data_IF_821881965330
#
_entry.id   IF_821881965330
#
_cell.length_a   1.000
_cell.length_b   1.000
_cell.length_c   1.000
_cell.angle_alpha   90.00
_cell.angle_beta   90.00
_cell.angle_gamma   90.00
#
_symmetry.space_group_name_H-M   'P 1'
#
loop_
_entity.id
_entity.type
_entity.pdbx_description
1 polymer ?
#
# COMPACT_ATOMS: atom_id res chain seq x y z
N UNK A 1 23.30 5.75 -3.77
CA UNK A 1 21.81 5.69 -3.77
C UNK A 1 22.57 4.00 -3.85
N UNK A 2 22.15 3.26 -3.21
CA UNK A 2 22.78 1.99 -4.08
C UNK A 2 21.87 1.11 -4.94
N UNK A 3 22.36 0.65 -6.17
CA UNK A 3 21.50 -0.11 -6.94
C UNK A 3 20.83 -1.42 -6.74
N UNK A 4 21.49 -1.94 -6.24
CA UNK A 4 20.68 -3.13 -5.92
C UNK A 4 20.70 -3.68 -4.17
N UNK A 5 19.93 -4.18 -3.41
CA UNK A 5 19.80 -4.45 -2.17
C UNK A 5 19.54 -5.95 -2.10
N UNK A 6 20.41 -6.90 -1.62
CA UNK A 6 19.91 -8.35 -1.41
C UNK A 6 19.01 -7.97 0.18
N UNK A 7 17.96 -8.49 -0.47
CA UNK A 7 16.84 -8.48 1.52
C UNK A 7 16.82 -9.67 1.82
N UNK A 8 16.46 -11.16 1.12
CA UNK A 8 16.56 -12.56 1.79
C UNK A 8 16.23 -13.62 0.83
N UNK A 9 16.46 -14.55 1.42
CA UNK A 9 15.78 -15.94 0.17
C UNK A 9 15.83 -15.76 -1.44
N UNK A 10 16.82 -15.41 -1.66
CA UNK A 10 17.21 -15.06 -3.07
C UNK A 10 16.39 -13.66 -3.75
N UNK A 11 15.71 -12.63 -2.96
CA UNK A 11 15.12 -11.72 -3.36
C UNK A 11 15.79 -10.67 -2.69
N UNK A 12 16.83 -9.99 -4.18
CA UNK A 12 16.63 -8.83 -4.68
C UNK A 12 16.00 -7.34 -4.53
N UNK A 13 15.97 -6.01 -4.17
CA UNK A 13 15.34 -5.21 -4.70
C UNK A 13 16.57 -4.31 -5.11
N UNK A 14 16.15 -3.39 -6.08
CA UNK A 14 16.90 -2.68 -6.72
C UNK A 14 15.97 -1.41 -7.93
N UNK A 15 17.39 -0.50 -8.71
CA UNK A 15 16.70 0.97 -9.23
C UNK A 15 17.07 -0.10 -10.82
N UNK A 16 16.28 0.48 -11.63
CA UNK A 16 15.91 0.26 -13.26
C UNK A 16 17.56 0.69 -13.56
N UNK A 17 18.47 0.97 -13.48
CA UNK A 17 19.66 1.23 -13.93
C UNK A 17 20.38 -0.47 -13.28
N UNK A 18 20.03 -1.03 -12.24
CA UNK A 18 20.47 -2.50 -11.71
C UNK A 18 20.12 -3.14 -12.83
N UNK A 19 18.74 -3.09 -13.20
CA UNK A 19 17.75 -3.88 -13.73
C UNK A 19 18.27 -4.05 -15.03
N UNK A 20 18.69 -3.19 -15.80
CA UNK A 20 19.00 -2.87 -16.88
C UNK A 20 20.63 -3.35 -17.42
N UNK A 21 21.76 -3.39 -16.31
CA UNK A 21 23.10 -3.82 -16.07
C UNK A 21 23.29 -5.58 -16.08
N UNK A 22 23.14 -5.69 -17.15
CA UNK A 22 23.68 -7.43 -17.79
C UNK A 22 24.65 -8.05 -17.02
N UNK A 23 26.04 -7.11 -17.20
CA UNK A 23 26.77 -7.54 -16.49
C UNK A 23 26.70 -7.86 -14.62
N UNK A 24 25.99 -6.70 -14.22
CA UNK A 24 25.43 -7.10 -13.12
C UNK A 24 24.39 -8.31 -12.33
N UNK A 25 23.94 -8.55 -13.70
CA UNK A 25 22.82 -9.82 -13.71
C UNK A 25 23.21 -10.59 -13.94
N UNK A 26 24.37 -10.99 -14.15
CA UNK A 26 25.24 -11.80 -14.34
C UNK A 26 25.89 -12.30 -13.40
N UNK A 27 26.43 -11.44 -12.79
CA UNK A 27 27.34 -11.24 -11.83
C UNK A 27 26.50 -11.89 -10.49
N UNK A 28 25.71 -11.61 -10.48
CA UNK A 28 24.34 -11.81 -9.33
C UNK A 28 23.44 -12.82 -9.63
N UNK A 29 23.81 -14.02 -10.30
CA UNK A 29 22.57 -14.85 -11.32
C UNK A 29 21.60 -14.68 -11.19
N UNK A 30 20.57 -13.74 -11.29
CA UNK A 30 19.71 -13.41 -11.57
C UNK A 30 18.49 -14.05 -12.26
N UNK A 31 17.71 -14.36 -12.38
CA UNK A 31 16.88 -15.63 -13.24
C UNK A 31 15.76 -14.56 -13.32
N UNK A 32 14.82 -13.96 -12.65
CA UNK A 32 13.82 -13.35 -12.92
C UNK A 32 14.01 -12.04 -12.30
N UNK A 33 13.38 -11.22 -13.55
CA UNK A 33 12.96 -9.50 -12.84
C UNK A 33 11.48 -9.14 -12.88
N UNK A 34 11.36 -8.51 -11.56
CA UNK A 34 10.24 -8.41 -11.91
C UNK A 34 10.11 -6.80 -11.80
N UNK A 35 9.79 -6.22 -12.91
CA UNK A 35 9.69 -4.77 -13.32
C UNK A 35 8.59 -4.21 -13.17
N UNK A 36 8.49 -3.03 -11.63
CA UNK A 36 7.24 -2.46 -11.10
C UNK A 36 7.58 -1.09 -11.39
N UNK A 37 7.89 -0.82 -12.77
CA UNK A 37 7.51 0.72 -13.61
C UNK A 37 6.72 0.55 -14.81
N UNK A 38 6.45 1.76 -15.32
CA UNK A 38 5.68 1.57 -16.75
C UNK A 38 6.52 1.35 -17.94
N UNK A 39 7.92 1.65 -17.81
CA UNK A 39 8.86 1.51 -18.61
C UNK A 39 8.25 0.27 -19.34
N UNK A 40 8.58 -0.62 -20.46
CA UNK A 40 9.06 -1.68 -20.95
C UNK A 40 10.12 -1.96 -21.62
N UNK A 41 11.15 -2.92 -21.40
CA UNK A 41 12.36 -2.96 -21.48
C UNK A 41 12.65 -4.48 -22.15
N UNK A 42 13.80 -5.04 -22.72
CA UNK A 42 14.07 -5.92 -22.98
C UNK A 42 15.52 -6.54 -22.96
N UNK A 43 15.69 -7.56 -22.10
CA UNK A 43 17.37 -8.01 -22.15
C UNK A 43 17.65 -8.83 -23.46
N UNK A 44 19.18 -8.81 -23.18
CA UNK A 44 19.85 -9.42 -24.27
C UNK A 44 20.53 -11.22 -24.12
N UNK A 45 20.03 -11.44 -22.50
CA UNK A 45 20.12 -12.71 -22.36
C UNK A 45 18.72 -13.18 -21.82
N UNK A 46 18.84 -14.08 -22.85
CA UNK A 46 17.49 -14.50 -22.63
C UNK A 46 16.66 -16.05 -21.66
N UNK A 47 17.80 -16.19 -20.84
CA UNK A 47 17.63 -16.77 -19.52
C UNK A 47 17.16 -16.36 -18.27
N UNK A 48 16.87 -14.95 -18.39
CA UNK A 48 16.53 -13.98 -17.63
C UNK A 48 14.94 -13.79 -18.16
N UNK A 49 14.27 -14.16 -16.80
CA UNK A 49 12.93 -13.66 -17.39
C UNK A 49 12.79 -12.44 -16.85
N UNK A 50 12.17 -11.31 -17.90
CA UNK A 50 11.66 -9.82 -17.37
C UNK A 50 9.86 -10.41 -17.14
N UNK A 51 9.32 -9.64 -16.19
CA UNK A 51 7.86 -9.90 -15.84
C UNK A 51 7.42 -8.69 -15.53
N UNK A 52 6.57 -7.82 -16.10
CA UNK A 52 5.55 -6.33 -15.52
C UNK A 52 4.28 -6.64 -15.62
N UNK A 53 3.88 -6.26 -14.58
CA UNK A 53 2.70 -6.19 -14.11
C UNK A 53 2.41 -4.64 -14.43
N UNK A 54 1.19 -4.06 -14.81
CA UNK A 54 1.19 -3.03 -15.18
C UNK A 54 0.67 -2.17 -14.37
N UNK A 55 1.48 -1.70 -13.81
CA UNK A 55 1.93 -0.72 -12.87
C UNK A 55 1.28 1.06 -13.29
N UNK A 56 -0.10 1.05 -12.60
CA UNK A 56 -0.92 2.81 -13.30
C UNK A 56 0.14 3.64 -12.38
N UNK A 57 -0.66 4.90 -13.36
CA UNK A 57 -0.11 6.20 -12.58
C UNK A 57 -0.34 6.23 -10.81
N UNK A 58 -1.45 5.29 -10.17
CA UNK A 58 -1.42 5.22 -9.17
C UNK A 58 -0.29 4.58 -8.36
N UNK A 59 0.63 4.44 -9.13
CA UNK A 59 2.04 4.24 -8.41
C UNK A 59 1.73 2.69 -7.69
N UNK A 60 2.37 2.52 -6.62
CA UNK A 60 2.45 0.91 -5.85
C UNK A 60 1.13 0.72 -5.46
N UNK A 61 -0.27 0.89 -5.51
CA UNK A 61 -1.44 0.70 -5.08
C UNK A 61 -1.83 0.28 -5.89
N UNK A 62 -1.25 0.16 -7.27
CA UNK A 62 -1.75 -0.55 -8.54
C UNK A 62 -1.45 -2.14 -8.81
N UNK A 63 -0.26 -2.05 -7.66
CA UNK A 63 0.33 -3.91 -7.44
C UNK A 63 -0.32 -4.60 -6.94
N UNK A 64 -1.76 -4.20 -6.06
CA UNK A 64 -2.44 -5.14 -5.12
C UNK A 64 -3.10 -5.40 -5.64
N UNK A 65 -3.76 -5.55 -7.41
CA UNK A 65 -4.31 -6.47 -8.14
C UNK A 65 -3.75 -7.50 -8.59
N UNK A 66 -2.24 -7.38 -8.39
CA UNK A 66 -1.14 -8.24 -9.09
C UNK A 66 -0.94 -9.44 -7.58
N UNK A 67 -0.84 -9.13 -6.68
CA UNK A 67 0.14 -9.80 -5.71
C UNK A 67 -0.03 -11.01 -5.47
N UNK A 68 -1.00 -11.89 -5.73
CA UNK A 68 -1.04 -13.28 -6.02
C UNK A 68 -0.28 -13.64 -7.13
N UNK A 69 -0.47 -13.32 -8.43
CA UNK A 69 0.19 -13.71 -9.37
C UNK A 69 2.23 -13.38 -9.35
N UNK A 70 2.03 -12.12 -8.92
CA UNK A 70 3.85 -11.75 -8.43
C UNK A 70 4.48 -12.96 -7.04
N UNK A 71 3.59 -12.62 -6.26
CA UNK A 71 4.27 -13.86 -5.28
C UNK A 71 4.22 -15.13 -5.71
N UNK A 72 3.46 -15.48 -6.07
CA UNK A 72 3.78 -17.16 -7.00
C UNK A 72 4.66 -17.37 -7.68
N UNK A 73 5.15 -16.38 -8.83
CA UNK A 73 6.10 -16.38 -9.82
C UNK A 73 7.28 -15.57 -8.91
N UNK A 74 7.53 -14.71 -8.25
CA UNK A 74 8.72 -14.66 -7.23
C UNK A 74 9.39 -16.02 -7.00
N UNK A 75 7.95 -17.00 -5.54
CA UNK A 75 8.21 -17.94 -4.89
C UNK A 75 8.91 -19.24 -5.99
N UNK A 76 8.45 -19.26 -7.00
CA UNK A 76 8.62 -20.39 -8.00
C UNK A 76 10.25 -20.49 -8.38
N UNK A 77 10.60 -19.30 -8.75
CA UNK A 77 12.08 -19.02 -8.35
C UNK A 77 12.83 -19.13 -7.52
N UNK A 78 12.41 -18.60 -6.51
CA UNK A 78 13.28 -18.05 -4.81
C UNK A 78 13.31 -20.21 -4.36
N UNK A 79 11.91 -20.67 -4.33
CA UNK A 79 12.48 -22.29 -3.99
C UNK A 79 12.87 -22.87 -5.17
N UNK A 80 13.31 -22.85 -6.14
CA UNK A 80 14.32 -23.20 -6.52
C UNK A 80 15.79 -22.89 -6.38
N UNK A 81 16.18 -21.74 -5.84
CA UNK A 81 17.71 -21.49 -5.41
C UNK A 81 17.59 -20.39 -6.50
N UNK A 82 16.99 -19.86 -7.41
CA UNK A 82 16.93 -18.67 -7.91
C UNK A 82 17.22 -17.60 -7.54
N UNK A 83 18.33 -16.73 -8.04
CA UNK A 83 17.42 -15.66 -7.63
C UNK A 83 16.88 -14.47 -8.36
N UNK A 84 16.12 -13.66 -7.85
CA UNK A 84 15.07 -12.60 -8.36
C UNK A 84 15.47 -11.56 -8.10
N UNK A 85 15.22 -10.09 -8.98
CA UNK A 85 15.39 -9.15 -8.76
C UNK A 85 14.30 -8.18 -8.84
N UNK A 86 13.59 -7.40 -7.66
CA UNK A 86 12.91 -6.89 -7.88
C UNK A 86 12.80 -5.67 -8.24
N UNK A 87 12.77 -4.15 -9.04
CA UNK A 87 12.62 -3.05 -9.03
C UNK A 87 11.69 -2.27 -9.94
N UNK A 88 11.87 -0.85 -9.10
CA UNK A 88 10.98 0.48 -9.41
C UNK A 88 12.47 1.31 -10.53
N UNK A 89 11.68 2.58 -10.21
CA UNK A 89 12.78 3.53 -11.44
C UNK A 89 13.99 3.74 -10.31
N UNK A 90 13.49 4.24 -8.52
CA UNK A 90 14.31 4.44 -7.86
C UNK A 90 14.62 2.99 -6.74
N UNK A 91 13.70 2.23 -7.00
CA UNK A 91 14.07 1.23 -5.70
C UNK A 91 13.33 1.63 -4.75
N UNK A 92 12.95 2.85 -4.69
CA UNK A 92 12.36 3.21 -3.31
C UNK A 92 11.26 2.83 -2.74
N UNK A 93 10.15 3.31 -3.47
CA UNK A 93 8.89 2.74 -3.02
C UNK A 93 7.68 1.27 -3.63
N UNK A 94 7.65 1.62 -5.25
CA UNK A 94 6.99 0.73 -5.90
C UNK A 94 7.66 -0.91 -5.59
N UNK A 95 8.30 -0.67 -5.51
CA UNK A 95 9.65 -2.23 -5.50
C UNK A 95 9.68 -3.05 -4.32
N UNK A 96 10.05 -1.72 -3.16
CA UNK A 96 9.67 -2.57 -2.15
C UNK A 96 8.61 -2.48 -1.24
N UNK A 97 7.46 -2.49 -1.75
CA UNK A 97 6.52 -1.93 -1.30
C UNK A 97 6.03 -3.73 -2.02
N UNK A 98 6.43 -4.38 -3.55
CA UNK A 98 6.14 -5.43 -3.55
C UNK A 98 6.78 -6.74 -2.59
N UNK A 99 8.07 -6.20 -2.25
CA UNK A 99 8.74 -7.45 -1.81
C UNK A 99 8.64 -7.53 0.03
N UNK A 100 8.03 -5.94 0.28
CA UNK A 100 6.58 -6.40 1.56
C UNK A 100 5.75 -7.08 0.88
N UNK A 101 4.85 -6.97 0.48
CA UNK A 101 3.65 -8.28 0.30
C UNK A 101 4.39 -9.54 -0.55
N UNK A 102 5.41 -9.68 -1.11
CA UNK A 102 6.12 -10.83 -0.85
C UNK A 102 6.29 -11.88 0.52
N UNK A 103 7.18 -10.61 1.01
CA UNK A 103 7.27 -11.43 2.47
C UNK A 103 6.29 -12.23 3.69
N UNK A 104 5.16 -11.05 3.40
CA UNK A 104 3.89 -11.03 4.23
C UNK A 104 3.22 -12.40 3.77
N UNK A 105 3.03 -12.81 2.42
CA UNK A 105 2.78 -13.70 1.79
C UNK A 105 3.55 -14.89 2.19
N UNK A 106 4.93 -14.83 1.92
CA UNK A 106 5.52 -16.06 2.18
C UNK A 106 6.02 -16.41 3.57
N UNK A 107 5.74 -15.80 4.25
CA UNK A 107 6.22 -15.58 5.50
C UNK A 107 5.10 -16.00 6.81
N UNK A 108 4.00 -15.56 6.03
CA UNK A 108 2.90 -15.27 6.80
C UNK A 108 3.47 -14.52 8.44
N UNK A 109 3.88 -13.06 7.66
CA UNK A 109 4.43 -11.82 8.68
C UNK A 109 3.07 -10.65 8.30
N UNK A 110 3.32 -10.43 9.30
CA UNK A 110 2.35 -8.85 9.03
C UNK A 110 3.28 -7.69 8.67
N UNK A 111 2.92 -6.63 8.59
CA UNK A 111 3.34 -5.71 7.53
C UNK A 111 4.48 -5.08 8.43
N UNK A 112 4.56 -4.89 9.52
CA UNK A 112 5.72 -4.41 10.05
C UNK A 112 6.93 -5.34 10.50
N UNK A 113 6.96 -6.25 10.49
CA UNK A 113 7.36 -7.39 10.10
C UNK A 113 8.44 -7.31 8.96
N UNK A 114 7.56 -7.61 8.34
CA UNK A 114 8.52 -7.28 6.26
C UNK A 114 8.41 -6.17 6.34
N UNK A 115 8.21 -5.16 6.51
CA UNK A 115 8.70 -3.82 6.42
C UNK A 115 9.87 -3.65 6.82
N UNK A 116 10.06 -3.98 8.01
CA UNK A 116 11.45 -4.14 8.87
C UNK A 116 12.16 -4.35 7.86
N UNK A 117 11.86 -6.20 7.82
CA UNK A 117 13.12 -6.60 6.90
C UNK A 117 13.29 -5.92 5.28
N UNK A 118 12.65 -5.29 4.72
CA UNK A 118 13.27 -4.37 3.81
C UNK A 118 13.31 -3.21 4.09
N UNK A 119 13.24 -2.29 4.86
CA UNK A 119 14.13 -0.98 5.24
C UNK A 119 14.91 -1.26 5.63
N UNK A 120 15.64 -2.84 6.72
CA UNK A 120 16.55 -3.08 7.32
C UNK A 120 17.89 -2.80 6.04
N UNK A 121 17.52 -3.51 5.20
CA UNK A 121 18.73 -4.08 3.86
C UNK A 121 18.46 -2.88 2.57
N UNK A 122 17.18 -2.24 2.93
CA UNK A 122 17.56 -1.18 1.60
C UNK A 122 16.80 0.32 2.73
N UNK A 123 17.90 0.56 2.30
CA UNK A 123 17.92 2.24 3.70
C UNK A 123 16.64 3.29 2.77
N UNK A 124 17.25 3.09 1.11
CA UNK A 124 15.90 3.93 0.30
C UNK A 124 14.26 3.63 0.61
N UNK A 125 14.14 2.29 1.42
CA UNK A 125 12.68 2.20 1.02
C UNK A 125 12.28 3.26 2.04
N UNK A 126 10.96 3.83 1.19
CA UNK A 126 10.05 4.50 1.53
C UNK A 126 8.76 4.23 1.38
N UNK A 127 7.50 4.07 2.50
CA UNK A 127 6.56 3.08 1.94
C UNK A 127 5.24 4.69 2.77
N UNK A 128 4.74 5.12 1.56
CA UNK A 128 4.24 6.52 1.80
C UNK A 128 2.43 5.97 2.53
N UNK A 129 2.09 6.42 3.17
CA UNK A 129 1.04 5.96 4.45
C UNK A 129 -0.26 5.70 3.60
N UNK A 130 -0.65 5.82 2.63
CA UNK A 130 -1.83 5.16 1.38
C UNK A 130 -1.39 3.81 1.55
N UNK A 131 -0.07 3.62 0.55
CA UNK A 131 0.39 2.40 0.50
C UNK A 131 0.42 1.43 1.84
N UNK A 132 0.91 2.22 2.74
CA UNK A 132 0.78 1.36 4.21
C UNK A 132 -0.47 0.74 4.45
N UNK A 133 -1.41 1.42 4.26
CA UNK A 133 -2.64 0.90 4.48
C UNK A 133 -3.09 0.36 3.53
N UNK A 134 -2.88 -0.23 2.54
CA UNK A 134 -2.96 -1.16 1.71
C UNK A 134 -2.32 -2.17 1.78
N UNK A 135 -1.39 -1.87 2.16
CA UNK A 135 -0.34 -3.09 2.83
C UNK A 135 -1.17 -4.11 3.95
N UNK A 136 -1.75 -3.15 4.96
CA UNK A 136 -2.15 -3.44 6.33
C UNK A 136 -3.45 -4.18 6.00
N UNK A 137 -4.04 -3.79 4.78
CA UNK A 137 -5.69 -4.10 4.29
C UNK A 137 -5.28 -5.89 3.28
N UNK A 138 -4.06 -5.91 3.24
CA UNK A 138 -3.42 -7.05 2.23
C UNK A 138 -3.40 -8.28 3.44
N UNK A 139 -2.40 -7.83 4.43
CA UNK A 139 -2.11 -8.88 5.72
C UNK A 139 -3.60 -8.67 6.33
N UNK A 140 -4.24 -8.03 6.47
CA UNK A 140 -5.71 -8.67 6.63
C UNK A 140 -6.58 -9.83 6.20
N UNK A 141 -6.33 -9.90 4.67
CA UNK A 141 -6.49 -10.86 3.92
C UNK A 141 -6.11 -12.04 4.03
N UNK A 142 -4.23 -12.18 4.12
CA UNK A 142 -3.71 -13.38 4.12
C UNK A 142 -3.84 -13.99 5.66
N UNK A 143 -4.37 -12.72 6.85
CA UNK A 143 -4.12 -13.74 7.76
C UNK A 143 -5.50 -14.23 8.38
N UNK A 144 -6.74 -13.77 7.22
CA UNK A 144 -7.95 -14.87 7.92
C UNK A 144 -7.84 -15.60 8.35
N UNK A 145 -7.78 -16.35 9.79
CA UNK A 145 -7.97 -17.64 10.21
C UNK A 145 -6.74 -17.88 11.44
N UNK A 146 -5.60 -16.49 11.24
CA UNK A 146 -4.72 -16.50 12.26
C UNK A 146 -5.59 -14.88 12.89
N UNK A 147 -6.22 -14.83 14.52
CA UNK A 147 -6.18 -13.91 15.09
C UNK A 147 -5.26 -12.81 15.48
N UNK A 148 -5.21 -11.85 13.98
CA UNK A 148 -3.80 -10.57 14.44
C UNK A 148 -4.57 -10.11 14.40
N UNK A 149 -4.63 -9.73 16.09
CA UNK A 149 -4.91 -8.48 17.11
C UNK A 149 -3.82 -6.97 17.01
N UNK A 150 -3.33 -7.20 16.05
CA UNK A 150 -2.51 -6.17 15.61
C UNK A 150 -2.75 -4.99 14.05
N UNK A 151 -3.78 -5.99 13.88
CA UNK A 151 -4.55 -5.10 12.54
C UNK A 151 -4.91 -3.82 13.58
N UNK A 152 -5.76 -3.60 14.57
CA UNK A 152 -5.96 -2.44 15.22
C UNK A 152 -4.81 -1.48 15.57
N UNK A 153 -3.38 -2.12 15.47
CA UNK A 153 -2.34 -0.95 15.62
C UNK A 153 -1.78 0.02 13.79
N UNK A 154 -2.58 0.04 13.04
CA UNK A 154 -2.75 1.38 12.40
C UNK A 154 -2.57 2.57 13.14
N UNK A 155 -1.81 3.06 13.41
CA UNK A 155 -1.56 4.57 14.13
C UNK A 155 -2.17 5.18 14.21
N UNK A 156 -3.84 5.34 13.72
CA UNK A 156 -4.78 6.08 13.43
C UNK A 156 -5.01 6.72 14.73
N UNK A 157 -4.52 8.35 14.60
CA UNK A 157 -4.72 9.57 15.10
C UNK A 157 -6.02 10.08 15.35
N UNK A 158 -7.30 9.44 14.35
CA UNK A 158 -8.08 10.39 14.06
C UNK A 158 -9.25 9.15 14.35
N UNK A 159 -10.23 9.45 14.18
CA UNK A 159 -11.83 9.39 13.92
C UNK A 159 -12.87 10.85 13.22
N UNK A 160 -13.26 10.09 12.14
CA UNK A 160 -13.75 11.19 11.12
C UNK A 160 -15.22 10.53 10.97
N UNK A 161 -15.78 11.24 11.44
CA UNK A 161 -17.87 10.80 11.67
C UNK A 161 -18.33 12.20 10.93
N UNK A 162 -19.20 11.37 10.03
CA UNK A 162 -20.13 12.00 9.05
C UNK A 162 -21.72 11.52 9.27
N UNK A 163 -22.13 12.30 9.66
CA UNK A 163 -23.60 12.17 9.93
C UNK A 163 -24.41 13.07 8.97
N UNK A 164 -25.28 11.83 8.38
CA UNK A 164 -26.25 12.42 7.03
C UNK A 164 -27.51 11.82 7.32
N UNK A 165 -28.39 12.55 6.83
CA UNK A 165 -29.93 12.13 6.90
C UNK A 165 -30.23 10.61 6.50
N UNK A 166 -31.56 10.41 7.01
CA UNK A 166 -31.93 8.78 7.06
C UNK A 166 -32.05 9.03 4.93
N UNK A 167 -31.74 8.00 4.49
CA UNK A 167 -32.20 7.90 2.91
C UNK A 167 -30.90 8.63 2.17
N UNK A 168 -29.77 8.86 2.46
CA UNK A 168 -28.73 9.12 1.82
C UNK A 168 -27.71 8.01 1.03
N UNK A 169 -27.67 8.09 -0.17
CA UNK A 169 -26.81 6.78 -0.17
C UNK A 169 -25.58 6.44 0.06
N UNK A 170 -25.52 5.71 1.04
CA UNK A 170 -24.23 5.52 1.53
C UNK A 170 -23.40 4.59 0.72
N UNK A 171 -23.64 3.75 -0.16
CA UNK A 171 -22.57 3.39 -0.97
C UNK A 171 -22.20 4.62 -2.24
N UNK A 172 -22.44 4.99 -2.43
CA UNK A 172 -21.85 6.38 -3.10
C UNK A 172 -21.07 7.13 -2.42
N UNK A 173 -21.62 7.75 -0.83
CA UNK A 173 -20.87 8.58 -0.03
C UNK A 173 -20.10 8.05 0.22
N UNK A 174 -19.40 6.25 0.40
CA UNK A 174 -18.37 5.73 0.84
C UNK A 174 -17.69 5.78 -0.05
N UNK A 175 -17.91 5.56 -1.29
CA UNK A 175 -16.63 5.70 -2.68
C UNK A 175 -16.27 7.09 -2.86
N UNK A 176 -17.17 8.35 -2.70
CA UNK A 176 -16.79 9.34 -2.36
C UNK A 176 -15.46 9.49 -1.40
N UNK A 177 -15.98 8.90 -0.06
CA UNK A 177 -14.98 8.96 0.59
C UNK A 177 -13.84 8.60 0.67
N UNK A 178 -13.81 7.24 -0.03
CA UNK A 178 -12.21 6.60 -0.34
C UNK A 178 -11.77 7.33 -1.51
N UNK A 179 -12.12 8.28 -2.24
CA UNK A 179 -11.38 8.82 -3.08
C UNK A 179 -11.22 9.83 -2.59
N UNK A 180 -11.27 10.76 -1.43
CA UNK A 180 -10.53 11.97 -0.09
C UNK A 180 -9.31 12.14 -0.18
N UNK A 181 -8.48 10.75 0.09
CA UNK A 181 -7.11 10.88 0.00
C UNK A 181 -6.07 11.05 -1.42
N UNK A 182 -6.97 11.25 -2.46
CA UNK A 182 -6.34 11.35 -3.52
C UNK A 182 -6.58 13.59 -3.61
N UNK A 183 -7.38 13.92 -3.21
CA UNK A 183 -8.06 14.99 -2.93
C UNK A 183 -7.16 16.02 -2.06
N UNK A 184 -6.71 14.79 -0.50
CA UNK A 184 -6.44 15.60 0.59
C UNK A 184 -5.15 14.46 1.15
N UNK A 185 -3.76 14.63 0.91
CA UNK A 185 -2.92 13.71 0.99
C UNK A 185 -1.99 13.39 2.41
N UNK A 186 -2.65 14.68 2.79
CA UNK A 186 -2.42 14.25 4.75
C UNK A 186 -3.31 13.55 5.22
N UNK A 187 -4.62 13.21 4.65
CA UNK A 187 -5.58 12.70 5.39
C UNK A 187 -5.78 11.18 4.65
N UNK A 188 -5.58 9.61 5.22
CA UNK A 188 -6.20 8.47 4.84
C UNK A 188 -6.73 7.88 5.53
N UNK A 189 -7.94 7.22 5.44
CA UNK A 189 -9.23 6.58 5.76
C UNK A 189 -9.22 5.23 5.86
N UNK A 190 -9.11 4.51 7.63
CA UNK A 190 -9.10 2.98 7.38
C UNK A 190 -10.28 2.44 7.35
N UNK A 191 -10.59 1.71 8.57
CA UNK A 191 -12.14 1.11 8.59
C UNK A 191 -13.13 1.73 8.95
N UNK A 192 -14.00 1.72 8.48
CA UNK A 192 -15.64 2.69 8.53
C UNK A 192 -16.52 1.37 8.89
N UNK A 193 -17.63 1.83 9.44
CA UNK A 193 -18.68 1.74 10.38
C UNK A 193 -19.70 2.71 10.32
N UNK A 194 -21.31 1.90 9.70
CA UNK A 194 -22.52 2.69 9.84
C UNK A 194 -22.88 2.42 10.60
N UNK A 195 -23.52 3.55 11.67
CA UNK A 195 -24.63 3.18 13.10
C UNK A 195 -25.77 4.66 12.85
N UNK A 196 -26.71 3.88 13.72
CA UNK A 196 -27.87 5.01 13.73
C UNK A 196 -27.77 6.11 14.36
N UNK A 197 -27.55 6.92 14.08
CA UNK A 197 -27.57 8.96 14.93
C UNK A 197 -28.73 9.09 15.59
N UNK A 198 -28.65 10.20 15.77
CA UNK A 198 -29.90 10.88 16.54
C UNK A 198 -30.77 11.36 15.26
N UNK A 199 -32.04 11.49 15.74
CA UNK A 199 -33.20 12.05 15.35
C UNK A 199 -33.27 11.39 13.26
N UNK A 200 -33.30 10.12 13.36
CA UNK A 200 -33.31 9.64 11.74
C UNK A 200 -32.26 10.08 11.45
N UNK A 201 -30.91 10.18 11.34
CA UNK A 201 -29.96 10.17 10.91
C UNK A 201 -28.66 8.85 11.04
N UNK A 202 -27.91 8.88 10.40
CA UNK A 202 -27.07 7.64 10.50
C UNK A 202 -25.53 8.50 10.33
N UNK A 203 -24.87 7.59 10.94
CA UNK A 203 -23.37 8.22 11.29
C UNK A 203 -22.68 7.65 10.27
N UNK A 204 -21.66 7.85 9.65
CA UNK A 204 -20.39 7.00 8.99
C UNK A 204 -19.22 7.58 9.56
N UNK A 205 -18.35 6.69 10.11
CA UNK A 205 -17.53 6.62 11.12
C UNK A 205 -16.15 5.76 10.22
N UNK A 206 -14.96 6.64 10.03
CA UNK A 206 -14.29 6.17 9.95
C UNK A 206 -12.63 6.43 10.76
N UNK A 207 -12.26 5.45 11.10
CA UNK A 207 -10.90 5.24 11.80
C UNK A 207 -9.76 6.33 10.51
N UNK A 208 -8.59 7.41 10.92
CA UNK A 208 -8.08 8.33 9.89
C UNK A 208 -7.03 8.24 10.51
N UNK A 209 -5.92 8.81 9.44
CA UNK A 209 -4.64 8.94 10.01
C UNK A 209 -4.55 10.10 9.59
N UNK A 210 -4.33 11.64 10.13
CA UNK A 210 -4.56 13.14 9.77
C UNK A 210 -3.12 13.17 9.66
N UNK A 211 -2.17 13.47 8.58
CA UNK A 211 -0.68 14.33 9.20
C UNK A 211 -0.53 15.61 10.25
N UNK A 212 0.06 15.80 10.85
CA UNK A 212 0.51 16.93 11.67
C UNK A 212 0.37 17.98 10.88
N UNK A 213 0.89 18.00 9.39
CA UNK A 213 0.78 19.20 8.55
C UNK A 213 -0.40 19.65 8.19
N UNK A 214 -2.14 18.83 8.33
CA UNK A 214 -2.87 18.73 7.97
C UNK A 214 -3.55 20.01 9.04
N UNK A 215 -4.57 21.27 9.17
CA UNK A 215 -5.15 22.03 10.32
C UNK A 215 -6.59 21.44 9.97
N UNK A 216 -6.75 20.91 11.41
CA UNK A 216 -7.71 20.30 11.86
C UNK A 216 -9.02 20.64 12.10
N UNK A 217 -8.99 22.18 11.76
CA UNK A 217 -10.15 22.83 11.98
C UNK A 217 -10.62 23.31 10.27
N UNK A 218 -9.22 23.23 9.58
CA UNK A 218 -9.89 23.20 8.13
C UNK A 218 -10.34 22.26 7.55
N UNK A 219 -9.80 20.71 7.76
CA UNK A 219 -10.22 19.82 7.41
C UNK A 219 -11.48 19.61 7.59
N UNK A 220 -11.92 19.65 9.11
CA UNK A 220 -13.75 19.39 8.90
C UNK A 220 -14.54 20.42 7.71
N UNK A 221 -13.95 21.69 7.44
CA UNK A 221 -14.77 22.31 6.65
C UNK A 221 -14.46 22.04 4.96
N UNK A 222 -13.36 21.66 4.96
CA UNK A 222 -12.92 20.75 3.79
C UNK A 222 -13.65 19.73 3.80
N UNK A 223 -13.53 18.24 3.67
CA UNK A 223 -14.83 17.43 4.07
C UNK A 223 -15.82 17.61 3.92
N UNK A 224 -16.53 18.75 4.89
CA UNK A 224 -17.69 19.18 4.37
C UNK A 224 -18.27 19.89 3.17
N UNK A 225 -17.42 20.69 2.52
CA UNK A 225 -17.76 21.07 1.02
C UNK A 225 -17.04 20.02 0.20
N UNK A 226 -16.17 19.13 0.34
CA UNK A 226 -16.19 18.03 -0.64
C UNK A 226 -17.08 16.99 -0.71
N UNK A 227 -17.65 16.97 0.45
CA UNK A 227 -18.98 16.13 0.49
C UNK A 227 -20.76 17.14 -0.05
N UNK A 228 -20.47 17.88 -1.01
CA UNK A 228 -21.66 18.28 -1.72
C UNK A 228 -21.83 17.69 -2.29
N UNK A 229 -23.32 18.03 -2.54
CA UNK A 229 -24.31 17.00 -3.15
C UNK A 229 -24.82 15.88 -2.25
N UNK A 230 -24.53 15.68 -1.12
CA UNK A 230 -24.94 14.52 0.04
C UNK A 230 -25.76 15.21 0.50
N UNK A 231 -26.62 14.28 1.53
CA UNK A 231 -27.89 15.07 2.86
C UNK A 231 -27.22 15.15 4.35
N UNK A 232 -25.88 15.42 3.95
CA UNK A 232 -25.07 15.63 5.23
C UNK A 232 -25.30 16.60 6.19
N UNK A 233 -25.70 16.43 7.48
CA UNK A 233 -25.99 17.43 8.68
C UNK A 233 -24.36 17.53 9.11
N UNK A 234 -23.53 17.45 9.41
CA UNK A 234 -22.31 17.30 10.07
C UNK A 234 -21.30 16.42 10.06
N UNK A 235 -20.18 17.15 9.74
CA UNK A 235 -18.67 16.31 9.68
C UNK A 235 -17.87 16.74 11.07
N UNK A 236 -16.97 15.82 11.93
CA UNK A 236 -16.72 15.74 12.89
C UNK A 236 -15.62 15.06 13.02
N UNK A 237 -14.23 16.01 13.26
CA UNK A 237 -13.28 14.43 13.09
C UNK A 237 -12.87 15.17 15.01
N UNK A 238 -12.54 13.96 15.77
CA UNK A 238 -11.67 13.58 16.81
C UNK A 238 -10.47 12.91 16.83
N UNK A 239 -9.46 13.43 17.57
CA UNK A 239 -7.92 13.19 17.64
C UNK A 239 -8.17 12.35 18.79
N UNK A 240 -7.38 11.07 18.44
CA UNK A 240 -7.17 9.56 19.42
C UNK A 240 -6.27 9.87 20.48
N UNK A 241 -6.30 10.06 21.59
CA UNK A 241 -5.38 10.40 22.30
C UNK A 241 -4.29 9.17 22.82
N UNK A 242 -2.86 9.31 22.47
CA UNK A 242 -1.74 8.34 22.29
C UNK A 242 -1.93 7.60 23.54
#
# INVERSE_FOLDING_TARGET
MDQLSFIDDHVYVGTIAAATNEALLERIPISLVVNCTEESYELNNSDIEVVKHNVRKSGAISLREYYEDINKKIDSYTSSGRNVLIHCFYGMTRSCTCAIAYFMWKRKWGYDQAFHLVSEKRKECDIPYDVEIMLREYENQLLKGVQNTDVDSVCYNAVISITMKEGTNEEELLARMMMFPDYNHGVCLGRHEVTAGCFESRVMSFQAFVDESVDDESLEEELYNYLEGFDILSVQMQMLDE
#
